data_IF_627543789681
#
_entry.id   IF_627543789681
#
_cell.length_a   1.000
_cell.length_b   1.000
_cell.length_c   1.000
_cell.angle_alpha   90.00
_cell.angle_beta   90.00
_cell.angle_gamma   90.00
#
_symmetry.space_group_name_H-M   'P 1'
#
loop_
_entity.id
_entity.type
_entity.pdbx_description
1 polymer ?
#
# COMPACT_ATOMS: atom_id res chain seq x y z
N UNK A 1 17.57 -7.47 16.04
CA UNK A 1 16.40 -6.81 15.50
C UNK A 1 15.94 -7.92 14.40
N UNK A 2 15.19 -8.68 14.34
CA UNK A 2 14.16 -9.52 13.52
C UNK A 2 14.46 -9.17 12.16
N UNK A 3 15.01 -10.04 11.37
CA UNK A 3 15.23 -9.58 9.71
C UNK A 3 14.18 -9.56 8.99
N UNK A 4 14.28 -9.14 7.84
CA UNK A 4 12.71 -8.99 6.83
C UNK A 4 12.59 -10.91 6.43
N UNK A 5 13.24 -11.40 6.67
CA UNK A 5 13.17 -13.06 6.44
C UNK A 5 12.14 -13.71 7.57
N UNK A 6 12.60 -13.51 8.93
CA UNK A 6 11.99 -13.44 9.83
C UNK A 6 10.59 -12.99 10.15
N UNK A 7 10.40 -11.68 9.96
CA UNK A 7 9.37 -10.58 9.65
C UNK A 7 8.16 -11.29 8.68
N UNK A 8 8.71 -11.71 7.20
CA UNK A 8 7.94 -12.72 6.23
C UNK A 8 7.75 -14.24 7.06
N UNK A 9 8.49 -14.85 7.50
CA UNK A 9 7.64 -15.69 7.39
C UNK A 9 7.02 -16.03 9.08
N UNK A 10 7.10 -15.23 9.58
CA UNK A 10 5.65 -15.09 10.54
C UNK A 10 4.47 -14.78 10.29
N UNK A 11 4.84 -14.04 9.00
CA UNK A 11 3.32 -13.66 8.36
C UNK A 11 2.82 -14.43 7.60
N UNK A 12 3.57 -15.11 7.20
CA UNK A 12 3.12 -16.62 6.34
C UNK A 12 2.60 -17.31 7.17
N UNK A 13 2.58 -17.83 8.33
CA UNK A 13 2.13 -18.43 9.51
C UNK A 13 1.24 -17.74 10.19
N UNK A 14 0.65 -16.23 10.17
CA UNK A 14 -0.31 -16.05 10.81
C UNK A 14 -1.40 -16.44 10.87
N UNK A 15 -1.76 -16.54 12.50
CA UNK A 15 -3.55 -16.69 12.41
C UNK A 15 -4.06 -15.74 13.63
N UNK A 16 -3.51 -14.65 13.55
CA UNK A 16 -4.17 -13.61 14.88
C UNK A 16 -5.33 -12.84 14.51
N UNK A 17 -6.48 -13.56 12.81
CA UNK A 17 -7.92 -12.89 12.95
C UNK A 17 -8.32 -13.97 11.56
N UNK A 18 -9.81 -13.71 11.78
CA UNK A 18 -10.20 -14.59 11.11
C UNK A 18 -9.95 -14.99 9.61
N UNK A 19 -9.41 -13.40 9.02
CA UNK A 19 -8.84 -14.26 7.57
C UNK A 19 -8.23 -14.58 7.39
N UNK A 20 -7.43 -15.17 8.21
CA UNK A 20 -6.65 -16.54 8.10
C UNK A 20 -7.16 -18.01 8.17
N UNK A 21 -8.61 -18.00 7.92
CA UNK A 21 -9.60 -19.18 7.55
C UNK A 21 -10.06 -19.31 6.25
N UNK A 22 -9.87 -18.56 5.56
CA UNK A 22 -10.30 -18.36 4.32
C UNK A 22 -9.32 -17.75 3.01
N UNK A 23 -8.19 -17.49 3.58
CA UNK A 23 -7.12 -17.18 2.55
C UNK A 23 -6.35 -18.07 2.27
N UNK A 24 -6.40 -18.13 0.91
CA UNK A 24 -5.62 -19.58 -0.26
C UNK A 24 -4.15 -19.01 0.42
N UNK A 25 -3.27 -17.81 0.01
CA UNK A 25 -1.82 -17.08 0.52
C UNK A 25 -2.19 -15.81 1.26
N UNK A 26 -1.04 -15.62 2.13
CA UNK A 26 -0.98 -14.40 2.39
C UNK A 26 0.05 -13.43 1.52
N UNK A 27 -0.30 -12.53 1.50
CA UNK A 27 0.07 -11.16 0.72
C UNK A 27 1.42 -10.20 1.51
N UNK A 28 2.25 -10.69 1.73
CA UNK A 28 3.02 -10.10 2.64
C UNK A 28 3.77 -8.73 1.94
N UNK A 29 4.26 -8.64 0.62
CA UNK A 29 4.22 -7.21 -0.41
C UNK A 29 5.31 -7.87 -1.57
N UNK A 30 6.10 -6.54 -2.09
CA UNK A 30 6.64 -6.99 -3.30
C UNK A 30 7.33 -5.56 -3.65
N UNK A 31 8.50 -6.19 -4.09
CA UNK A 31 9.48 -4.59 -4.62
C UNK A 31 10.68 -4.59 -3.77
N UNK A 32 10.83 -3.10 -4.23
CA UNK A 32 12.43 -2.84 -3.32
C UNK A 32 12.28 -2.53 -1.79
N UNK A 33 13.21 -3.60 -1.64
CA UNK A 33 12.72 -3.60 0.24
C UNK A 33 13.85 -2.40 1.05
N UNK A 34 14.67 -2.42 0.18
CA UNK A 34 15.44 -0.70 0.38
C UNK A 34 15.18 0.49 -0.14
N UNK A 35 13.74 0.69 -0.90
CA UNK A 35 13.18 1.56 -1.66
C UNK A 35 12.82 2.92 -0.57
N UNK A 36 13.00 4.14 -0.98
CA UNK A 36 12.21 4.88 -0.21
C UNK A 36 10.92 5.39 -0.56
N UNK A 37 10.32 4.83 -1.45
CA UNK A 37 9.15 4.84 -1.83
C UNK A 37 8.09 3.84 -1.76
N UNK A 38 6.94 3.79 -1.03
CA UNK A 38 6.55 2.32 -0.44
C UNK A 38 4.70 3.30 -0.53
N UNK A 39 4.34 2.60 -1.48
CA UNK A 39 2.57 2.37 -1.82
C UNK A 39 2.15 1.40 -0.59
N UNK A 40 0.66 1.90 -0.36
CA UNK A 40 0.28 0.86 0.34
C UNK A 40 -1.19 0.63 -0.40
N UNK A 41 -1.79 -0.46 -0.44
CA UNK A 41 -3.18 -0.61 -0.26
C UNK A 41 -4.23 -0.80 0.88
N UNK A 42 -5.43 -1.55 0.44
CA UNK A 42 -5.84 -2.04 1.48
C UNK A 42 -5.96 -3.15 1.62
N UNK A 43 -6.07 -4.12 0.93
CA UNK A 43 -5.99 -5.67 1.31
C UNK A 43 -5.51 -6.33 0.03
N UNK A 44 -5.90 -7.69 0.07
CA UNK A 44 -5.57 -8.63 -1.26
C UNK A 44 -6.78 -8.92 -2.09
N UNK A 45 -7.31 -8.72 -3.35
CA UNK A 45 -7.96 -9.43 -3.78
C UNK A 45 -7.86 -11.16 -4.14
N UNK A 46 -8.69 -11.51 -5.16
CA UNK A 46 -8.85 -12.89 -5.33
C UNK A 46 -7.66 -13.04 -6.05
N UNK A 47 -6.87 -12.45 -7.14
CA UNK A 47 -5.98 -12.72 -8.00
C UNK A 47 -4.79 -12.67 -7.45
N UNK A 48 -4.36 -11.89 -6.14
CA UNK A 48 -3.12 -11.66 -5.17
C UNK A 48 -3.28 -12.59 -3.89
N UNK A 49 -4.83 -13.53 -3.84
CA UNK A 49 -5.08 -14.24 -2.60
C UNK A 49 -4.21 -15.83 -3.57
N UNK A 50 -4.28 -15.81 -4.74
CA UNK A 50 -4.11 -17.35 -5.65
C UNK A 50 -2.81 -17.44 -5.81
N UNK A 51 -2.09 -16.03 -5.57
CA UNK A 51 -0.94 -15.92 -6.23
C UNK A 51 0.22 -15.05 -5.41
N UNK A 52 -0.11 -14.75 -4.11
CA UNK A 52 0.57 -14.73 -3.24
C UNK A 52 1.55 -13.04 -3.35
N UNK A 53 0.80 -12.58 -4.16
CA UNK A 53 1.56 -11.26 -4.68
C UNK A 53 0.91 -9.85 -4.45
N UNK A 54 0.97 -8.80 -4.38
CA UNK A 54 0.18 -7.64 -3.86
C UNK A 54 -0.28 -7.44 -5.80
N UNK A 55 -1.17 -6.97 -5.98
CA UNK A 55 -1.44 -5.95 -7.02
C UNK A 55 -1.43 -6.58 -8.30
N UNK A 56 -1.46 -7.78 -8.60
CA UNK A 56 -1.73 -8.68 -9.83
C UNK A 56 -2.83 -8.67 -10.49
N UNK A 57 -3.83 -8.50 -10.24
CA UNK A 57 -5.22 -8.96 -10.67
C UNK A 57 -5.22 -6.71 -11.79
N UNK A 58 -6.60 -7.04 -12.53
CA UNK A 58 -6.80 -5.71 -13.05
C UNK A 58 -6.44 -4.46 -12.52
N UNK A 59 -6.41 -4.17 -11.22
CA UNK A 59 -5.83 -3.30 -10.43
C UNK A 59 -4.37 -3.07 -10.38
N UNK A 60 -3.92 -3.89 -10.32
CA UNK A 60 -2.34 -3.77 -10.05
C UNK A 60 -2.11 -4.02 -11.47
N UNK A 61 -2.68 -4.02 -12.60
CA UNK A 61 -2.22 -3.70 -13.91
C UNK A 61 -2.64 -1.77 -13.93
N UNK A 62 -3.41 -1.67 -13.66
CA UNK A 62 -3.65 -0.55 -13.48
C UNK A 62 -2.27 0.48 -12.67
N UNK A 63 -2.49 -0.30 -11.90
CA UNK A 63 -1.37 0.62 -11.19
C UNK A 63 0.12 0.42 -11.50
N UNK A 64 0.42 -0.70 -12.23
CA UNK A 64 1.51 -0.32 -13.10
C UNK A 64 1.63 0.61 -14.23
N UNK A 65 0.76 0.52 -14.69
CA UNK A 65 0.42 2.03 -15.91
C UNK A 65 0.86 3.28 -15.02
N UNK A 66 0.21 3.50 -13.89
CA UNK A 66 -0.03 4.83 -13.42
C UNK A 66 1.69 4.87 -12.80
N UNK A 67 2.24 3.92 -12.18
CA UNK A 67 3.92 3.86 -12.30
C UNK A 67 4.92 4.65 -13.45
N UNK A 68 4.32 3.70 -14.20
CA UNK A 68 4.97 4.06 -15.47
C UNK A 68 5.18 5.93 -15.71
N UNK A 69 3.99 6.07 -16.22
CA UNK A 69 3.15 7.38 -16.02
C UNK A 69 4.45 8.48 -15.35
N UNK A 70 4.97 8.36 -14.52
CA UNK A 70 6.36 9.09 -13.60
C UNK A 70 7.35 8.27 -13.36
N UNK A 71 7.93 7.84 -14.60
CA UNK A 71 9.01 6.36 -15.08
C UNK A 71 9.72 5.72 -13.82
N UNK A 72 8.68 5.35 -12.80
CA UNK A 72 8.40 4.29 -11.54
C UNK A 72 7.95 2.97 -12.36
N UNK A 73 8.41 1.49 -11.54
CA UNK A 73 8.01 0.37 -11.45
C UNK A 73 8.15 -0.29 -10.31
N UNK A 74 7.99 -1.34 -10.24
CA UNK A 74 7.88 -2.12 -9.20
C UNK A 74 9.35 -2.44 -8.48
N UNK A 75 10.53 -2.19 -9.20
CA UNK A 75 11.74 -2.08 -8.52
C UNK A 75 12.72 -1.34 -8.12
N UNK A 76 11.76 0.48 -8.50
CA UNK A 76 11.98 1.06 -7.76
C UNK A 76 11.45 1.73 -6.46
N UNK A 77 9.92 0.81 -6.36
CA UNK A 77 9.29 1.39 -4.84
C UNK A 77 8.87 -0.19 -4.25
N UNK A 78 8.42 0.07 -2.93
CA UNK A 78 7.53 -1.05 -2.13
C UNK A 78 6.16 -0.81 -2.24
N UNK A 79 5.65 -1.99 -2.48
CA UNK A 79 4.18 -2.27 -2.27
C UNK A 79 3.64 -3.51 -1.39
N UNK A 80 2.72 -2.76 -0.77
CA UNK A 80 2.26 -3.83 0.30
C UNK A 80 0.48 -3.31 0.56
N UNK A 81 0.15 -4.04 1.58
CA UNK A 81 -1.09 -3.34 2.25
C UNK A 81 -1.54 -3.66 3.18
N UNK A 82 -2.67 -3.05 4.08
CA UNK A 82 -2.74 -2.83 5.51
C UNK A 82 -3.15 -4.07 5.91
N UNK A 83 -3.82 -4.67 5.02
CA UNK A 83 -4.22 -6.18 5.76
C UNK A 83 -3.13 -7.67 4.57
N UNK A 84 -3.10 -8.28 5.37
CA UNK A 84 -1.65 -9.23 4.43
C UNK A 84 -2.88 -10.72 3.89
N UNK A 85 -4.11 -10.77 4.01
CA UNK A 85 -4.95 -11.75 3.97
C UNK A 85 -6.44 -10.94 3.29
N UNK A 86 -6.92 -12.34 2.15
CA UNK A 86 -7.97 -11.72 1.54
C UNK A 86 -9.25 -11.76 2.15
N UNK A 87 -10.23 -10.26 2.64
CA UNK A 87 -11.61 -10.22 3.24
C UNK A 87 -12.52 -11.00 2.27
N UNK A 88 -13.10 -11.85 2.92
CA UNK A 88 -14.42 -12.53 2.14
C UNK A 88 -15.25 -11.85 0.68
N UNK A 89 -15.18 -12.27 -0.20
CA UNK A 89 -15.81 -11.29 -1.29
C UNK A 89 -15.18 -9.90 -1.18
N UNK A 90 -14.27 -10.02 -0.96
CA UNK A 90 -13.17 -8.66 -1.16
C UNK A 90 -14.01 -6.83 -0.43
N UNK A 91 -14.43 -7.32 0.25
CA UNK A 91 -15.39 -6.50 1.37
C UNK A 91 -14.08 -5.62 2.25
N UNK A 92 -14.46 -4.50 3.10
CA UNK A 92 -13.57 -3.94 3.27
C UNK A 92 -12.75 -4.83 4.66
N UNK A 93 -11.60 -4.40 5.18
CA UNK A 93 -11.50 -4.84 6.32
C UNK A 93 -11.35 -4.56 7.67
N UNK A 94 -12.18 -5.22 8.39
CA UNK A 94 -12.84 -4.80 9.49
C UNK A 94 -11.38 -4.31 10.76
N UNK A 95 -11.69 -3.60 11.49
CA UNK A 95 -11.18 -2.98 12.18
C UNK A 95 -10.25 -3.78 12.79
N UNK A 96 -10.89 -4.77 13.69
CA UNK A 96 -10.50 -5.76 14.50
C UNK A 96 -8.95 -6.45 13.29
N UNK A 97 -9.46 -6.70 12.24
CA UNK A 97 -8.98 -7.18 11.09
C UNK A 97 -7.06 -6.81 10.94
N UNK A 98 -7.54 -5.06 10.79
CA UNK A 98 -6.92 -4.32 10.47
C UNK A 98 -5.35 -4.19 11.68
N UNK A 99 -6.48 -3.98 13.00
CA UNK A 99 -5.09 -3.97 14.26
C UNK A 99 -4.51 -5.47 14.47
N UNK A 100 -4.86 -6.37 14.23
CA UNK A 100 -4.24 -7.58 14.42
C UNK A 100 -3.42 -7.55 13.20
N UNK A 101 -3.05 -7.00 11.98
CA UNK A 101 -2.69 -7.34 11.13
C UNK A 101 -1.48 -6.18 11.16
N UNK A 102 -1.48 -4.70 10.85
CA UNK A 102 -1.01 -3.93 11.43
C UNK A 102 0.60 -3.47 11.45
N UNK A 103 0.89 -4.59 12.43
CA UNK A 103 2.16 -4.60 13.03
C UNK A 103 3.21 -5.12 12.00
N UNK A 104 2.56 -6.10 10.97
CA UNK A 104 3.75 -6.47 10.05
C UNK A 104 3.65 -5.35 8.93
N UNK A 105 2.87 -4.52 8.87
CA UNK A 105 3.22 -3.03 7.86
C UNK A 105 4.36 -2.27 8.53
N UNK A 106 3.94 -2.17 10.10
CA UNK A 106 5.23 -1.21 10.76
C UNK A 106 6.01 -1.58 10.38
N UNK A 107 6.72 -3.10 11.12
CA UNK A 107 7.50 -3.56 11.06
C UNK A 107 8.26 -3.65 9.42
N UNK A 108 7.72 -3.34 8.30
CA UNK A 108 8.17 -3.23 7.27
C UNK A 108 8.88 -1.83 6.62
N UNK A 109 7.82 -1.15 7.12
CA UNK A 109 8.19 0.50 7.08
C UNK A 109 9.38 0.80 8.46
N UNK A 110 9.43 0.07 9.45
CA UNK A 110 10.44 0.75 10.46
C UNK A 110 11.60 0.06 9.56
N UNK A 111 11.65 -1.37 9.35
CA UNK A 111 12.81 -1.99 8.36
C UNK A 111 13.66 -0.67 7.31
N UNK A 112 12.56 -0.59 6.75
CA UNK A 112 12.78 0.33 5.45
C UNK A 112 13.52 1.74 6.30
N UNK A 113 13.03 1.90 7.16
CA UNK A 113 14.04 3.06 7.98
C UNK A 113 15.09 3.22 8.40
N UNK A 114 15.27 2.06 9.11
CA UNK A 114 16.56 1.39 9.79
C UNK A 114 17.45 1.44 8.12
N UNK A 115 17.64 0.74 7.52
CA UNK A 115 18.22 0.79 6.34
C UNK A 115 18.26 2.30 5.50
N UNK A 116 17.06 2.89 5.20
CA UNK A 116 16.89 4.06 4.35
C UNK A 116 15.54 4.65 4.73
N UNK A 117 15.59 5.32 5.38
CA UNK A 117 14.17 6.05 6.08
C UNK A 117 13.56 6.32 4.64
N UNK A 118 12.26 5.76 4.58
CA UNK A 118 11.02 5.95 3.55
C UNK A 118 10.44 7.34 3.81
N UNK A 119 11.29 8.15 2.93
CA UNK A 119 10.32 9.54 2.53
C UNK A 119 9.11 10.20 2.27
N UNK A 120 9.37 8.98 1.58
CA UNK A 120 7.52 8.79 0.57
C UNK A 120 6.49 7.52 0.73
N UNK A 121 5.15 7.93 1.91
CA UNK A 121 4.07 6.62 1.76
C UNK A 121 3.36 7.31 0.82
N UNK A 122 2.69 6.28 -0.18
CA UNK A 122 1.33 6.68 -0.96
C UNK A 122 0.42 5.98 -0.40
N UNK A 123 -0.82 6.38 0.27
CA UNK A 123 -1.56 5.25 0.89
C UNK A 123 -2.68 5.37 -0.90
N UNK A 124 -3.06 4.25 -1.15
CA UNK A 124 -4.07 3.77 -2.14
C UNK A 124 -5.43 3.37 -1.62
N UNK A 125 -6.05 4.74 -1.82
CA UNK A 125 -7.65 4.68 -1.53
C UNK A 125 -8.03 4.65 -0.01
N UNK A 126 -9.26 4.51 0.53
CA UNK A 126 -9.77 5.23 1.75
C UNK A 126 -9.42 4.69 2.87
N UNK A 127 -9.12 3.24 2.86
CA UNK A 127 -8.99 2.37 4.14
C UNK A 127 -7.30 2.61 4.71
N UNK A 128 -6.15 2.52 3.43
CA UNK A 128 -5.14 2.77 4.18
C UNK A 128 -4.64 4.54 4.57
N UNK A 129 -5.42 5.50 3.72
CA UNK A 129 -5.58 6.32 4.21
C UNK A 129 -5.72 6.63 5.98
N UNK A 130 -7.02 6.34 5.65
CA UNK A 130 -7.95 6.26 7.23
C UNK A 130 -6.39 5.84 8.46
N UNK A 131 -6.09 4.88 7.56
CA UNK A 131 -4.93 4.01 9.01
C UNK A 131 -4.12 4.83 9.29
N UNK A 132 -3.22 5.16 7.69
CA UNK A 132 -1.94 6.05 8.20
C UNK A 132 -1.70 7.17 8.07
N UNK A 133 -2.60 8.16 7.52
CA UNK A 133 -2.73 9.71 7.45
C UNK A 133 -3.57 10.06 8.79
N UNK A 134 -5.05 9.59 8.60
CA UNK A 134 -5.99 10.34 9.23
C UNK A 134 -7.51 9.76 9.83
N UNK A 135 -7.90 8.96 11.22
CA UNK A 135 -9.08 8.17 10.70
C UNK A 135 -10.30 9.35 9.85
N UNK A 136 -10.40 10.89 9.40
CA UNK A 136 -11.28 11.09 9.18
C UNK A 136 -10.89 11.48 8.07
N UNK A 137 -9.70 10.99 7.37
CA UNK A 137 -9.54 11.30 6.21
C UNK A 137 -10.53 10.80 4.86
N UNK A 138 -11.13 11.98 4.19
CA UNK A 138 -11.78 11.74 3.12
C UNK A 138 -11.30 11.51 1.49
N UNK A 139 -11.19 10.54 0.96
CA UNK A 139 -10.16 10.09 -0.08
C UNK A 139 -10.61 11.30 -1.51
N UNK A 140 -12.14 11.41 -1.56
CA UNK A 140 -12.45 12.56 -2.06
C UNK A 140 -12.65 13.94 -2.34
N UNK A 141 -11.81 14.64 -1.04
CA UNK A 141 -11.58 15.62 -0.79
C UNK A 141 -10.26 15.69 -0.09
N UNK A 142 -9.35 14.67 0.11
CA UNK A 142 -8.15 15.00 0.47
C UNK A 142 -6.90 14.63 0.01
N UNK A 143 -7.34 13.57 -1.45
CA UNK A 143 -5.99 13.39 -1.91
C UNK A 143 -5.27 13.96 -2.40
N UNK A 144 -4.21 13.80 -3.09
CA UNK A 144 -3.33 14.59 -3.27
C UNK A 144 -2.38 15.23 -1.97
N UNK A 145 -2.96 15.51 -1.24
CA UNK A 145 -2.34 16.20 -0.03
C UNK A 145 -1.40 15.68 0.50
N UNK A 146 -0.73 16.42 1.50
CA UNK A 146 1.01 15.90 1.76
C UNK A 146 0.79 16.31 3.66
N UNK A 147 0.88 15.36 4.32
CA UNK A 147 1.06 15.32 5.76
C UNK A 147 2.44 14.89 6.06
N UNK A 148 3.11 15.40 7.06
CA UNK A 148 4.93 14.95 7.39
C UNK A 148 4.82 15.01 8.92
N UNK A 149 5.18 13.61 9.21
CA UNK A 149 4.85 13.00 10.52
C UNK A 149 6.42 11.78 10.49
N UNK A 150 7.04 12.10 11.60
CA UNK A 150 8.65 11.92 12.34
C UNK A 150 9.34 11.52 10.71
N UNK A 151 9.37 12.67 9.80
CA UNK A 151 10.23 12.71 8.70
C UNK A 151 10.06 12.21 7.37
N UNK A 152 8.69 11.12 7.21
CA UNK A 152 8.21 10.55 6.79
C UNK A 152 7.02 11.37 5.87
N UNK A 153 6.99 11.62 4.87
CA UNK A 153 6.09 12.24 3.89
C UNK A 153 4.45 11.09 3.82
N UNK A 154 3.70 11.63 4.01
CA UNK A 154 2.31 10.77 3.58
C UNK A 154 1.40 11.60 2.37
N UNK A 155 1.14 10.75 1.45
CA UNK A 155 0.12 11.30 0.53
C UNK A 155 -0.68 10.14 0.55
N UNK A 156 -2.01 10.40 -0.63
CA UNK A 156 -2.97 9.76 -1.19
C UNK A 156 -3.42 9.97 -1.64
N UNK A 157 -3.97 8.85 -3.28
CA UNK A 157 -5.10 9.00 -3.96
C UNK A 157 -5.95 8.17 -3.99
N UNK A 158 -6.31 7.91 -5.08
CA UNK A 158 -7.29 6.57 -4.89
C UNK A 158 -7.32 5.75 -5.59
N UNK A 159 -7.71 4.50 -5.14
CA UNK A 159 -7.24 3.21 -5.07
C UNK A 159 -7.30 2.45 -7.14
N UNK A 160 -6.80 2.10 -7.31
CA UNK A 160 -6.67 1.47 -8.88
C UNK A 160 -8.05 0.70 -9.13
N UNK A 161 -8.43 0.04 -8.02
CA UNK A 161 -9.76 -0.48 -8.06
C UNK A 161 -10.77 0.62 -8.14
N UNK A 162 -10.95 1.51 -7.90
CA UNK A 162 -12.14 2.74 -8.06
C UNK A 162 -11.56 3.60 -9.26
N UNK A 163 -10.81 3.67 -9.43
CA UNK A 163 -10.31 3.92 -10.89
C UNK A 163 -10.91 3.29 -12.12
N UNK A 164 -10.89 1.59 -11.99
CA UNK A 164 -11.92 1.20 -12.36
C UNK A 164 -13.22 1.01 -12.36
N UNK A 165 -13.79 0.81 -11.58
CA UNK A 165 -15.42 1.42 -11.50
C UNK A 165 -16.05 2.98 -12.14
N UNK A 166 -14.79 3.85 -11.37
CA UNK A 166 -15.27 5.23 -11.91
C UNK A 166 -14.11 5.81 -12.81
N UNK A 167 -14.32 6.06 -13.97
CA UNK A 167 -12.70 6.29 -14.59
C UNK A 167 -12.79 8.08 -15.13
N UNK A 168 -14.21 8.18 -14.27
CA UNK A 168 -14.16 10.34 -14.45
C UNK A 168 -13.05 10.61 -13.09
N UNK A 169 -12.82 9.46 -12.57
CA UNK A 169 -11.76 10.09 -11.16
C UNK A 169 -10.38 9.96 -11.70
N UNK A 170 -9.50 9.43 -12.92
CA UNK A 170 -8.46 9.44 -13.71
C UNK A 170 -7.78 10.56 -13.79
N UNK A 171 -8.56 11.77 -14.39
CA UNK A 171 -8.05 13.49 -14.41
C UNK A 171 -7.31 13.63 -13.09
N UNK A 172 -8.00 13.65 -12.21
CA UNK A 172 -7.83 14.17 -10.72
C UNK A 172 -6.25 12.99 -10.02
N UNK A 173 -6.57 11.64 -10.52
CA UNK A 173 -5.34 11.07 -10.03
C UNK A 173 -3.88 11.10 -10.79
N UNK A 174 -4.16 11.76 -12.19
CA UNK A 174 -2.93 12.14 -12.65
C UNK A 174 -1.99 12.96 -12.23
N UNK A 175 -3.23 14.15 -11.90
CA UNK A 175 -2.70 15.17 -11.23
C UNK A 175 -1.97 14.98 -9.76
N UNK A 176 -2.08 14.00 -9.16
CA UNK A 176 -2.14 13.47 -8.02
C UNK A 176 -0.49 13.01 -8.27
N UNK A 177 -0.40 11.89 -9.26
CA UNK A 177 0.56 10.91 -9.70
C UNK A 177 2.17 12.07 -10.38
N UNK A 178 1.24 13.21 -11.00
CA UNK A 178 2.62 14.61 -11.71
C UNK A 178 3.06 15.16 -10.40
N UNK A 179 2.11 15.74 -9.14
CA UNK A 179 2.19 15.70 -7.59
C UNK A 179 3.62 14.94 -7.13
N UNK A 180 3.13 13.72 -7.55
CA UNK A 180 3.95 12.70 -6.91
C UNK A 180 5.34 12.64 -7.17
N UNK A 181 5.55 12.68 -8.68
CA UNK A 181 6.55 12.92 -9.41
C UNK A 181 7.71 13.49 -9.01
N UNK A 182 6.90 15.17 -8.71
CA UNK A 182 7.83 16.28 -8.76
C UNK A 182 8.06 16.28 -7.01
N UNK A 183 7.77 15.65 -6.17
CA UNK A 183 8.08 15.13 -4.66
C UNK A 183 9.13 14.29 -4.71
N UNK A 184 9.49 12.97 -5.34
CA UNK A 184 10.38 12.39 -5.67
C UNK A 184 11.62 12.99 -6.21
N UNK A 185 11.38 14.05 -7.28
CA UNK A 185 12.44 14.59 -7.86
C UNK A 185 13.24 15.55 -6.62
N UNK A 186 12.18 16.27 -6.08
CA UNK A 186 12.60 17.42 -4.82
C UNK A 186 13.49 16.81 -3.84
N UNK A 187 12.97 15.34 -3.52
CA UNK A 187 13.97 14.73 -2.62
C UNK A 187 14.61 13.70 -3.15
N UNK A 188 15.13 13.59 -4.33
CA UNK A 188 16.28 12.56 -4.77
C UNK A 188 15.88 11.50 -4.19
N UNK A 189 14.64 10.62 -4.69
CA UNK A 189 14.00 9.45 -3.93
C UNK A 189 14.57 8.74 -5.59
#
# INVERSE_FOLDING_TARGET
METWEELEEKCLHCDRCELCRTRHNVVFGVGNRSSRLLFVGEGPGEQEDLQGVPFVGPAGKLLDDMLSIIDLDREKCYIANIVKCRPPRNRDPQPQEQDACIGFLENQIARQAALVKPKIIVCLGRIAAQRLIAPEFRITRDHGTWTARDGVLYSAMYHPSALLRDPTKRPETFDDLLLLRKKIQELNI
#
